data_IF_774942694945
#
_entry.id   IF_774942694945
#
_cell.length_a   1.000
_cell.length_b   1.000
_cell.length_c   1.000
_cell.angle_alpha   90.00
_cell.angle_beta   90.00
_cell.angle_gamma   90.00
#
_symmetry.space_group_name_H-M   'P 1'
#
loop_
_entity.id
_entity.type
_entity.pdbx_description
1 polymer ?
#
# COMPACT_ATOMS: atom_id res chain seq x y z
N UNK A 1 -64.03 -49.14 -29.15
CA UNK A 1 -64.49 -48.97 -27.65
C UNK A 1 -63.86 -49.19 -27.01
N UNK A 2 -64.09 -47.89 -26.23
CA UNK A 2 -65.73 -46.83 -25.78
C UNK A 2 -65.00 -45.48 -25.51
N UNK A 3 -65.44 -44.16 -26.06
CA UNK A 3 -65.30 -43.35 -25.40
C UNK A 3 -66.74 -43.14 -24.56
N UNK A 4 -66.03 -42.88 -23.31
CA UNK A 4 -67.30 -42.02 -22.62
C UNK A 4 -66.59 -42.04 -21.03
N UNK A 5 -66.35 -40.67 -20.13
CA UNK A 5 -67.12 -39.41 -20.05
C UNK A 5 -66.23 -38.88 -18.43
N UNK A 6 -66.67 -37.65 -18.80
CA UNK A 6 -65.99 -36.87 -17.07
C UNK A 6 -64.93 -36.46 -17.14
N UNK A 7 -64.22 -35.66 -17.88
CA UNK A 7 -63.78 -34.12 -17.17
C UNK A 7 -64.98 -33.36 -16.85
N UNK A 8 -65.24 -32.17 -16.19
CA UNK A 8 -64.26 -31.49 -15.82
C UNK A 8 -64.26 -31.10 -13.75
N UNK A 9 -62.95 -30.05 -13.57
CA UNK A 9 -63.06 -28.98 -13.49
C UNK A 9 -61.97 -29.27 -11.36
N UNK A 10 -61.38 -28.14 -11.64
CA UNK A 10 -60.79 -27.74 -10.64
C UNK A 10 -59.90 -28.46 -9.81
N UNK A 11 -58.26 -28.29 -10.02
CA UNK A 11 -57.37 -27.09 -9.27
C UNK A 11 -57.15 -26.85 -7.89
N UNK A 12 -56.85 -27.42 -7.36
CA UNK A 12 -54.97 -26.74 -7.21
C UNK A 12 -54.56 -27.15 -5.87
N UNK A 13 -53.23 -27.46 -5.63
CA UNK A 13 -52.50 -27.21 -4.03
C UNK A 13 -53.31 -28.14 -3.11
N UNK A 14 -52.46 -28.46 -2.17
CA UNK A 14 -51.78 -28.63 -1.25
C UNK A 14 -50.78 -29.64 -0.74
N UNK A 15 -49.53 -28.96 0.15
CA UNK A 15 -47.95 -29.79 -0.23
C UNK A 15 -48.33 -30.83 1.12
N UNK A 16 -47.92 -31.85 1.38
CA UNK A 16 -47.50 -32.74 2.64
C UNK A 16 -46.94 -31.51 3.53
N UNK A 17 -47.64 -31.76 4.81
CA UNK A 17 -47.19 -31.06 6.40
C UNK A 17 -45.71 -31.59 6.33
N UNK A 18 -44.94 -31.07 5.82
CA UNK A 18 -43.01 -30.75 6.85
C UNK A 18 -43.22 -30.07 8.16
N UNK A 19 -43.27 -31.31 9.37
CA UNK A 19 -43.02 -30.47 10.67
C UNK A 19 -41.65 -30.28 10.48
N UNK A 20 -41.31 -28.65 10.70
CA UNK A 20 -39.94 -28.36 10.80
C UNK A 20 -39.76 -27.87 12.36
N UNK A 21 -39.14 -28.38 12.88
CA UNK A 21 -38.69 -27.92 14.63
C UNK A 21 -37.90 -26.99 14.57
N UNK A 22 -38.22 -26.25 14.80
CA UNK A 22 -36.51 -25.40 15.31
C UNK A 22 -35.85 -25.69 16.25
N UNK A 23 -34.57 -26.25 15.62
CA UNK A 23 -33.78 -26.57 17.12
C UNK A 23 -33.42 -25.43 17.43
N UNK A 24 -33.78 -24.67 18.59
CA UNK A 24 -32.97 -23.36 19.11
C UNK A 24 -31.71 -23.71 19.85
N UNK A 25 -30.63 -23.66 19.26
CA UNK A 25 -29.60 -23.20 19.75
C UNK A 25 -28.96 -22.26 18.43
N UNK A 26 -29.26 -21.13 18.77
CA UNK A 26 -27.92 -20.01 18.14
C UNK A 26 -27.16 -20.12 19.25
N UNK A 27 -26.39 -20.77 18.93
CA UNK A 27 -24.90 -21.02 19.80
C UNK A 27 -24.37 -19.17 19.47
N UNK A 28 -24.57 -18.20 19.66
CA UNK A 28 -23.96 -17.06 20.28
C UNK A 28 -22.44 -17.22 20.51
N UNK A 29 -21.58 -17.63 19.90
CA UNK A 29 -20.50 -17.49 19.71
C UNK A 29 -20.13 -16.61 19.84
N UNK A 30 -20.31 -15.69 20.94
CA UNK A 30 -19.68 -13.73 20.90
C UNK A 30 -18.19 -13.98 20.40
N UNK A 31 -18.15 -13.57 19.28
CA UNK A 31 -16.44 -13.15 18.57
C UNK A 31 -15.95 -11.90 19.45
N UNK A 32 -16.00 -11.94 20.25
CA UNK A 32 -14.96 -11.00 21.10
C UNK A 32 -13.85 -10.61 20.38
N UNK A 33 -14.16 -9.28 19.30
CA UNK A 33 -13.07 -8.74 19.21
C UNK A 33 -11.91 -8.63 20.24
N UNK A 34 -11.40 -9.62 20.70
CA UNK A 34 -9.87 -9.31 21.60
C UNK A 34 -9.11 -8.27 20.60
N UNK A 35 -9.37 -6.87 21.01
CA UNK A 35 -8.22 -5.70 21.27
C UNK A 35 -7.84 -5.92 22.66
N UNK A 36 -6.58 -7.07 21.86
CA UNK A 36 -5.39 -7.39 22.37
C UNK A 36 -4.61 -7.06 21.24
N UNK A 37 -4.57 -5.89 21.09
CA UNK A 37 -2.91 -5.12 20.25
C UNK A 37 -1.73 -5.81 20.94
N UNK A 38 -1.45 -6.82 20.69
CA UNK A 38 -0.05 -7.10 20.40
C UNK A 38 0.45 -6.31 19.61
N UNK A 39 0.84 -5.37 20.00
CA UNK A 39 2.15 -4.41 19.89
C UNK A 39 2.95 -4.96 19.76
N UNK A 40 3.66 -6.13 18.26
CA UNK A 40 4.53 -6.54 18.60
C UNK A 40 5.33 -5.20 17.67
N UNK A 41 6.16 -4.19 17.98
CA UNK A 41 6.70 -3.40 17.86
C UNK A 41 7.25 -3.50 16.28
N UNK A 42 7.50 -4.93 15.99
CA UNK A 42 7.87 -5.37 14.32
C UNK A 42 6.98 -4.57 13.47
N UNK A 43 5.64 -4.78 13.33
CA UNK A 43 4.84 -4.35 12.06
C UNK A 43 4.56 -2.61 12.08
N UNK A 44 4.80 -1.79 12.82
CA UNK A 44 5.24 -0.30 12.78
C UNK A 44 6.21 0.13 12.63
N UNK A 45 7.11 -0.46 13.29
CA UNK A 45 8.84 0.12 13.18
C UNK A 45 9.31 -0.13 12.03
N UNK A 46 9.11 -1.63 11.41
CA UNK A 46 9.35 -1.96 9.58
C UNK A 46 8.80 -0.83 8.63
N UNK A 47 7.35 -0.89 8.91
CA UNK A 47 6.73 0.59 7.95
C UNK A 47 7.51 1.58 7.85
N UNK A 48 7.42 2.49 9.10
CA UNK A 48 8.26 3.61 9.19
C UNK A 48 9.67 3.87 8.61
N UNK A 49 10.12 2.84 9.22
CA UNK A 49 11.88 2.70 8.44
C UNK A 49 11.45 2.67 6.86
N UNK A 50 10.54 1.63 6.61
CA UNK A 50 10.64 1.63 4.67
C UNK A 50 10.45 2.83 4.06
N UNK A 51 9.01 3.59 5.30
CA UNK A 51 8.97 4.82 4.50
C UNK A 51 9.85 6.36 4.83
N UNK A 52 10.68 6.10 6.00
CA UNK A 52 11.97 7.03 6.02
C UNK A 52 12.72 6.79 4.58
N UNK A 53 13.30 5.53 4.30
CA UNK A 53 14.20 5.07 3.35
C UNK A 53 13.38 5.51 2.07
N UNK A 54 12.38 5.28 1.84
CA UNK A 54 12.11 6.11 0.43
C UNK A 54 11.87 6.94 0.08
N UNK A 55 11.67 8.13 1.41
CA UNK A 55 11.34 9.48 1.30
C UNK A 55 12.88 10.27 1.16
N UNK A 56 14.07 9.55 1.58
CA UNK A 56 15.34 9.35 1.95
C UNK A 56 15.86 9.43 0.16
N UNK A 57 15.33 8.16 -0.51
CA UNK A 57 15.66 7.60 -1.64
C UNK A 57 14.87 8.65 -2.54
N UNK A 58 13.91 9.34 -2.65
CA UNK A 58 13.40 9.93 -3.33
C UNK A 58 14.05 11.02 -3.22
N UNK A 59 14.02 11.83 -2.50
CA UNK A 59 14.84 13.05 -1.89
C UNK A 59 16.96 13.12 -2.75
N UNK A 60 17.14 11.71 -2.73
CA UNK A 60 18.53 11.85 -3.45
C UNK A 60 18.25 11.57 -5.26
N UNK A 61 17.28 11.13 -5.04
CA UNK A 61 17.30 10.97 -6.74
C UNK A 61 16.86 12.18 -7.18
N UNK A 62 16.16 13.12 -7.10
CA UNK A 62 15.50 14.70 -6.70
C UNK A 62 16.97 15.50 -6.63
N UNK A 63 17.70 15.30 -5.84
CA UNK A 63 19.40 15.81 -5.72
C UNK A 63 20.08 15.22 -6.64
N UNK A 64 20.20 14.14 -7.25
CA UNK A 64 20.92 13.83 -8.27
C UNK A 64 20.35 14.39 -9.66
N UNK A 65 19.29 14.59 -9.86
CA UNK A 65 18.57 15.32 -10.89
C UNK A 65 18.98 16.84 -11.46
N UNK A 66 19.33 17.49 -9.85
CA UNK A 66 19.48 18.49 -9.73
C UNK A 66 20.76 18.87 -9.86
N UNK A 67 21.77 17.76 -9.70
CA UNK A 67 23.65 17.93 -9.93
C UNK A 67 23.44 17.61 -11.59
N UNK A 68 22.75 16.79 -12.07
CA UNK A 68 23.20 16.33 -13.37
C UNK A 68 22.27 17.79 -14.61
N UNK A 69 21.53 18.35 -14.38
CA UNK A 69 20.48 19.09 -14.92
C UNK A 69 20.65 20.51 -14.82
N UNK A 70 20.60 20.82 -13.76
CA UNK A 70 21.02 22.50 -12.90
C UNK A 70 19.41 22.62 -12.52
N UNK A 71 18.49 22.02 -13.03
CA UNK A 71 17.10 22.14 -12.20
C UNK A 71 17.15 21.49 -11.08
N UNK A 72 16.53 22.65 -10.01
CA UNK A 72 15.85 22.33 -8.87
C UNK A 72 14.65 22.26 -8.90
N UNK A 73 13.62 21.28 -8.30
CA UNK A 73 12.52 21.68 -7.52
C UNK A 73 12.45 22.72 -7.12
N UNK A 74 11.73 23.48 -6.92
CA UNK A 74 11.11 24.85 -6.79
C UNK A 74 10.10 25.18 -5.24
N UNK A 75 9.98 24.90 -3.98
CA UNK A 75 9.45 24.78 -3.27
C UNK A 75 8.61 26.32 -2.70
N UNK A 76 8.74 27.11 -3.57
CA UNK A 76 7.82 28.18 -3.67
C UNK A 76 6.93 28.68 -3.77
N UNK A 77 5.82 27.37 -4.93
CA UNK A 77 4.93 26.80 -5.06
C UNK A 77 4.04 26.27 -4.11
N UNK A 78 4.82 25.38 -2.55
CA UNK A 78 4.09 25.00 -1.72
C UNK A 78 3.52 26.38 -0.93
N UNK A 79 2.56 26.18 -0.22
CA UNK A 79 2.11 26.68 1.12
C UNK A 79 3.07 27.22 1.99
N UNK A 80 3.50 28.52 2.46
CA UNK A 80 4.29 28.63 3.16
C UNK A 80 3.35 28.06 4.84
N UNK A 81 4.98 26.82 5.02
CA UNK A 81 4.41 26.22 6.54
C UNK A 81 5.05 25.01 6.50
N UNK A 82 4.46 24.04 7.39
CA UNK A 82 5.55 22.94 7.76
C UNK A 82 5.81 22.40 6.49
N UNK A 83 5.13 22.32 5.35
CA UNK A 83 5.21 20.93 4.77
C UNK A 83 6.44 21.81 3.80
N UNK A 84 6.60 23.35 3.58
CA UNK A 84 7.72 23.87 3.02
C UNK A 84 9.39 23.72 3.60
N UNK A 85 8.92 23.76 5.02
CA UNK A 85 10.13 23.05 5.72
C UNK A 85 10.41 22.06 5.90
N UNK A 86 9.85 21.31 5.69
CA UNK A 86 10.09 19.63 5.81
C UNK A 86 10.41 19.07 4.12
N UNK A 87 10.22 20.00 3.14
CA UNK A 87 10.01 19.74 1.96
C UNK A 87 11.81 20.42 1.77
N UNK A 88 12.48 21.71 2.23
CA UNK A 88 13.67 22.06 1.82
C UNK A 88 14.63 21.40 3.11
N UNK A 89 14.21 20.97 3.78
CA UNK A 89 15.06 19.96 4.63
C UNK A 89 15.37 18.55 4.17
N UNK A 90 14.34 17.95 3.48
CA UNK A 90 14.33 16.45 2.40
C UNK A 90 15.31 16.47 1.61
N UNK A 91 15.17 17.81 0.70
CA UNK A 91 15.52 17.94 -0.54
C UNK A 91 17.59 18.29 0.33
N UNK A 92 17.44 19.48 1.06
CA UNK A 92 18.61 19.57 1.47
C UNK A 92 19.80 18.03 2.52
N UNK A 93 18.91 17.35 2.59
CA UNK A 93 19.33 16.02 3.33
C UNK A 93 19.68 15.20 2.01
N UNK A 94 18.65 14.94 1.00
CA UNK A 94 18.91 14.42 -0.15
C UNK A 94 20.23 14.24 -0.96
N UNK A 95 20.51 15.78 -0.90
CA UNK A 95 21.84 16.82 -1.94
C UNK A 95 23.10 16.00 -0.56
N UNK A 96 22.97 15.86 1.08
CA UNK A 96 24.53 15.39 1.36
C UNK A 96 24.36 14.00 1.43
N UNK A 97 23.81 13.15 1.20
CA UNK A 97 23.68 11.76 0.70
C UNK A 97 24.35 11.51 -0.53
N UNK A 98 23.75 11.64 -1.70
CA UNK A 98 23.61 12.25 -2.63
C UNK A 98 25.55 11.94 -2.82
N UNK A 99 25.73 13.44 -2.41
CA UNK A 99 27.79 13.26 -2.75
C UNK A 99 28.40 13.14 -1.30
N UNK A 100 27.79 12.36 -0.50
CA UNK A 100 28.40 11.17 -0.09
C UNK A 100 28.37 10.07 -0.99
N UNK A 101 27.16 9.57 -1.45
CA UNK A 101 27.44 8.52 -2.09
C UNK A 101 28.38 8.60 -3.30
N UNK A 102 28.74 9.79 -3.60
CA UNK A 102 29.20 9.71 -4.95
C UNK A 102 30.59 10.40 -4.72
N UNK A 103 31.05 10.80 -3.37
CA UNK A 103 32.57 10.60 -2.98
C UNK A 103 32.45 9.31 -2.70
N UNK A 104 31.97 8.47 -2.32
CA UNK A 104 32.30 6.76 -1.99
C UNK A 104 32.60 6.74 -3.41
N UNK A 105 31.82 6.69 -4.59
CA UNK A 105 32.12 5.88 -5.41
C UNK A 105 33.56 6.33 -6.07
N UNK A 106 34.45 7.56 -5.73
CA UNK A 106 35.49 7.90 -5.81
C UNK A 106 36.57 7.43 -5.37
N UNK A 107 36.17 6.92 -4.11
CA UNK A 107 37.21 6.67 -3.00
C UNK A 107 37.19 4.64 -2.74
N UNK A 108 35.95 4.30 -3.41
CA UNK A 108 36.25 2.78 -3.04
C UNK A 108 36.38 1.69 -4.46
N UNK A 109 37.34 0.95 -4.10
CA UNK A 109 37.60 0.36 -5.90
C UNK A 109 36.72 -0.72 -6.26
N UNK A 110 35.47 -0.53 -6.07
CA UNK A 110 34.82 -1.21 -6.39
C UNK A 110 33.97 -0.33 -7.74
N UNK A 111 34.02 0.68 -8.09
CA UNK A 111 33.62 1.71 -9.62
C UNK A 111 34.85 2.00 -9.90
N UNK A 112 35.07 1.27 -11.39
CA UNK A 112 36.06 1.63 -12.37
C UNK A 112 35.33 3.04 -13.01
N UNK A 113 36.03 4.10 -13.57
CA UNK A 113 36.05 4.93 -14.56
C UNK A 113 35.89 4.76 -15.48
N UNK A 114 34.77 4.33 -16.35
CA UNK A 114 35.03 4.17 -17.81
C UNK A 114 35.64 5.42 -18.49
N UNK A 115 36.50 4.79 -19.20
CA UNK A 115 37.52 5.69 -19.98
C UNK A 115 36.70 5.94 -21.31
N UNK A 116 36.50 6.92 -21.95
CA UNK A 116 35.77 7.38 -23.39
C UNK A 116 37.23 7.50 -24.21
N UNK A 117 36.90 6.05 -25.17
CA UNK A 117 37.75 6.10 -26.15
C UNK A 117 37.86 7.66 -26.76
N UNK A 118 39.62 8.38 -26.89
CA UNK A 118 39.42 9.46 -27.71
C UNK A 118 39.70 8.86 -28.89
N UNK A 119 38.71 9.41 -30.13
CA UNK A 119 38.80 9.34 -31.23
C UNK A 119 39.63 10.14 -31.92
#
# INVERSE_FOLDING_TARGET
SSLDLAQPHILLLTSPTLRYTPSTAYSTRCYTPSTAYSTRPSMVLGRLVHYTVDVVLVSTVLAGMKAQTGFQISTAPLPEGPARQTADTLLSFGERVFNTAAGMSYTSGWFEREEKPRK
#
